data_IF_878995773555
#
_entry.id   IF_878995773555
#
_cell.length_a   1.000
_cell.length_b   1.000
_cell.length_c   1.000
_cell.angle_alpha   90.00
_cell.angle_beta   90.00
_cell.angle_gamma   90.00
#
_symmetry.space_group_name_H-M   'P 1'
#
loop_
_entity.id
_entity.type
_entity.pdbx_description
1 polymer ?
#
# COMPACT_ATOMS: atom_id res chain seq x y z
N UNK A 1 32.10 12.52 52.09
CA UNK A 1 30.05 12.12 51.75
C UNK A 1 30.74 11.44 50.28
N UNK A 2 29.73 10.81 49.55
CA UNK A 2 29.72 9.49 48.64
C UNK A 2 29.18 10.54 47.76
N UNK A 3 30.01 10.40 46.66
CA UNK A 3 29.78 11.23 45.77
C UNK A 3 28.63 10.53 44.36
N UNK A 4 26.93 11.16 44.74
CA UNK A 4 26.06 10.78 43.68
C UNK A 4 26.65 10.48 42.56
N UNK A 5 26.81 9.48 41.82
CA UNK A 5 27.12 8.99 40.32
C UNK A 5 25.33 9.31 39.83
N UNK A 6 25.01 10.64 39.14
CA UNK A 6 23.65 10.56 38.24
C UNK A 6 24.28 11.13 37.17
N UNK A 7 24.75 9.82 36.38
CA UNK A 7 24.90 9.48 35.27
C UNK A 7 23.99 8.88 34.52
N UNK A 8 23.65 10.34 33.84
CA UNK A 8 22.36 9.87 32.41
C UNK A 8 22.59 8.56 31.74
N UNK A 9 21.84 7.15 32.03
CA UNK A 9 21.78 5.72 31.36
C UNK A 9 21.13 5.72 30.39
N UNK A 10 21.13 5.64 28.70
CA UNK A 10 20.68 5.35 28.22
C UNK A 10 19.55 4.34 28.42
N UNK A 11 18.24 4.01 28.38
CA UNK A 11 17.17 2.91 28.77
C UNK A 11 17.29 1.88 27.69
N UNK A 12 17.73 2.50 26.42
CA UNK A 12 17.78 0.81 25.48
C UNK A 12 19.02 0.64 24.76
N UNK A 13 20.20 1.11 25.46
CA UNK A 13 21.20 0.36 25.27
C UNK A 13 22.12 0.39 26.53
N UNK A 14 22.02 0.85 27.65
CA UNK A 14 22.31 0.46 28.89
C UNK A 14 23.36 1.60 29.22
N UNK A 15 24.40 2.05 28.25
CA UNK A 15 25.34 2.74 28.46
C UNK A 15 25.29 4.01 29.13
N UNK A 16 26.09 4.76 29.50
CA UNK A 16 26.17 5.57 30.97
C UNK A 16 26.50 7.09 29.64
N UNK A 17 26.29 7.91 30.01
CA UNK A 17 26.76 9.75 29.56
C UNK A 17 25.95 10.13 28.67
N UNK A 18 24.59 9.49 28.08
CA UNK A 18 23.85 9.49 26.67
C UNK A 18 22.12 9.32 27.41
N UNK A 19 21.53 9.62 26.93
CA UNK A 19 19.96 9.16 26.61
C UNK A 19 19.29 8.83 25.23
N UNK A 20 18.24 7.92 25.74
CA UNK A 20 18.08 7.66 24.06
C UNK A 20 17.88 8.46 22.55
N UNK A 21 17.97 9.92 22.85
CA UNK A 21 17.66 10.59 21.82
C UNK A 21 18.62 11.38 22.00
N UNK A 22 19.83 11.01 22.21
CA UNK A 22 21.09 11.60 22.03
C UNK A 22 21.85 10.40 20.12
N UNK A 23 22.66 11.60 19.58
CA UNK A 23 22.90 10.86 18.11
C UNK A 23 23.99 9.75 18.49
N UNK A 24 24.71 10.20 19.92
CA UNK A 24 25.61 9.52 20.43
C UNK A 24 25.52 7.79 20.68
N UNK A 25 23.68 7.30 20.88
CA UNK A 25 23.55 6.39 21.39
C UNK A 25 23.84 5.56 19.96
N UNK A 26 24.19 4.09 19.76
CA UNK A 26 24.71 3.05 18.74
C UNK A 26 23.23 2.55 18.88
N UNK A 27 22.22 2.80 19.66
CA UNK A 27 21.10 2.33 19.01
C UNK A 27 19.78 3.44 18.20
N UNK A 28 20.57 4.56 18.54
CA UNK A 28 19.73 5.91 18.30
C UNK A 28 18.90 5.79 17.10
N UNK A 29 19.54 5.26 16.12
CA UNK A 29 18.56 5.17 14.53
C UNK A 29 17.18 4.18 15.06
N UNK A 30 17.26 3.31 15.81
CA UNK A 30 16.06 1.91 15.87
C UNK A 30 15.02 3.15 17.08
N UNK A 31 15.91 4.17 17.74
CA UNK A 31 15.19 5.22 18.77
C UNK A 31 13.79 5.64 17.40
N UNK A 32 14.66 6.09 16.65
CA UNK A 32 13.48 7.62 15.37
C UNK A 32 12.13 6.13 15.23
N UNK A 33 11.65 6.42 16.40
CA UNK A 33 10.34 6.16 15.66
C UNK A 33 9.68 7.25 14.87
N UNK A 34 9.35 7.23 13.83
CA UNK A 34 8.58 8.25 12.97
C UNK A 34 6.95 8.48 13.95
N UNK A 35 6.71 9.63 13.88
CA UNK A 35 5.13 9.89 14.70
C UNK A 35 4.12 8.87 14.22
N UNK A 36 3.05 8.45 14.99
CA UNK A 36 1.96 7.90 14.28
C UNK A 36 1.95 8.72 12.71
N UNK A 37 1.09 10.57 13.17
CA UNK A 37 1.20 11.10 11.99
C UNK A 37 1.48 10.74 10.74
N UNK A 38 3.00 11.06 11.22
CA UNK A 38 4.19 10.77 9.91
C UNK A 38 3.70 9.23 9.05
N UNK A 39 3.68 8.64 10.04
CA UNK A 39 3.27 7.15 9.18
C UNK A 39 2.44 6.82 8.82
N UNK A 40 1.26 7.27 9.18
CA UNK A 40 -0.28 7.78 8.36
C UNK A 40 -0.33 8.35 7.01
N UNK A 41 0.56 9.53 7.14
CA UNK A 41 0.69 10.20 5.97
C UNK A 41 1.42 9.30 4.55
N UNK A 42 2.47 8.75 5.43
CA UNK A 42 3.00 7.96 4.29
C UNK A 42 2.55 6.84 3.65
N UNK A 43 1.64 6.26 4.40
CA UNK A 43 0.68 5.07 3.88
C UNK A 43 -0.53 5.78 3.05
N UNK A 44 -0.61 6.64 3.45
CA UNK A 44 -1.62 7.58 2.43
C UNK A 44 -1.41 7.85 1.06
N UNK A 45 0.24 8.15 0.97
CA UNK A 45 0.53 8.73 -0.17
C UNK A 45 1.23 7.73 -1.07
N UNK A 46 1.62 6.16 -0.79
CA UNK A 46 1.92 4.91 -0.97
C UNK A 46 0.65 4.62 -1.74
N UNK A 47 -0.74 5.10 -0.67
CA UNK A 47 -1.65 4.24 -1.84
C UNK A 47 -2.38 4.96 -2.40
N UNK A 48 -2.46 6.26 -2.66
CA UNK A 48 -2.51 7.28 -4.09
C UNK A 48 -1.41 6.99 -5.34
N UNK A 49 -0.55 6.61 -4.77
CA UNK A 49 0.55 6.52 -6.07
C UNK A 49 0.28 4.84 -6.64
N UNK A 50 -0.05 4.06 -6.05
CA UNK A 50 -0.45 2.53 -6.39
C UNK A 50 -2.19 2.88 -7.40
N UNK A 51 -2.90 3.27 -6.57
CA UNK A 51 -4.27 3.92 -7.69
C UNK A 51 -3.97 4.65 -8.89
N UNK A 52 -2.84 5.47 -8.87
CA UNK A 52 -2.68 6.54 -10.03
C UNK A 52 -1.69 5.45 -10.85
N UNK A 53 -0.96 4.45 -10.61
CA UNK A 53 -0.13 3.49 -10.84
C UNK A 53 -1.32 2.71 -11.92
N UNK A 54 -1.98 2.01 -11.18
CA UNK A 54 -2.96 0.95 -11.83
C UNK A 54 -3.85 1.48 -12.89
N UNK A 55 -4.68 3.24 -11.94
CA UNK A 55 -5.15 3.66 -13.48
C UNK A 55 -4.46 3.79 -14.68
N UNK A 56 -3.07 4.04 -14.68
CA UNK A 56 -2.29 4.64 -16.26
C UNK A 56 -2.18 3.29 -16.85
N UNK A 57 -1.98 2.27 -16.39
CA UNK A 57 -2.39 0.93 -16.87
C UNK A 57 -3.24 0.16 -17.16
N UNK A 58 -4.96 0.40 -16.78
CA UNK A 58 -5.74 0.39 -16.96
C UNK A 58 -6.51 1.00 -18.15
N UNK A 59 -5.48 2.48 -18.48
CA UNK A 59 -5.81 3.30 -19.34
C UNK A 59 -5.37 2.61 -20.54
N UNK A 60 -3.59 2.51 -20.93
CA UNK A 60 -3.12 1.73 -21.47
C UNK A 60 -3.71 0.29 -22.24
N UNK A 61 -4.68 -0.34 -21.21
CA UNK A 61 -4.99 -1.35 -22.29
C UNK A 61 -6.38 -1.13 -22.46
N UNK A 62 -6.99 -0.52 -21.94
CA UNK A 62 -8.23 0.24 -22.67
C UNK A 62 -8.02 0.76 -24.19
N UNK A 63 -6.61 1.25 -24.62
CA UNK A 63 -6.73 1.73 -25.58
C UNK A 63 -6.22 0.73 -26.60
N UNK A 64 -5.84 -0.54 -26.41
CA UNK A 64 -5.49 -1.54 -27.65
C UNK A 64 -6.58 -1.53 -28.31
N UNK A 65 -6.03 -1.69 -29.39
CA UNK A 65 -6.75 -2.53 -30.74
C UNK A 65 -7.52 -3.55 -30.15
N UNK A 66 -8.67 -3.86 -30.49
CA UNK A 66 -9.94 -5.05 -30.31
C UNK A 66 -10.29 -5.03 -28.89
N UNK A 67 -9.73 -4.16 -27.75
CA UNK A 67 -10.02 -4.29 -26.42
C UNK A 67 -11.24 -4.25 -25.67
N UNK A 68 -12.68 -3.85 -26.73
CA UNK A 68 -13.92 -2.97 -26.50
C UNK A 68 -14.38 -4.43 -25.68
N UNK A 69 -14.23 -5.84 -26.17
CA UNK A 69 -15.06 -6.56 -25.24
C UNK A 69 -14.65 -7.46 -23.92
N UNK A 70 -13.36 -6.32 -23.29
CA UNK A 70 -13.28 -6.01 -21.60
C UNK A 70 -13.71 -4.90 -21.52
N UNK A 71 -14.28 -4.03 -21.99
CA UNK A 71 -14.31 -2.55 -21.26
C UNK A 71 -15.81 -2.38 -20.41
N UNK A 72 -16.67 -3.68 -20.49
CA UNK A 72 -18.07 -3.39 -19.51
C UNK A 72 -18.10 -5.45 -19.15
N UNK A 73 -18.82 -5.17 -17.73
CA UNK A 73 -19.51 -6.68 -18.24
C UNK A 73 -19.97 -7.37 -19.30
N UNK A 74 -19.97 -8.75 -19.28
CA UNK A 74 -20.38 -9.46 -20.31
C UNK A 74 -21.91 -9.64 -20.03
N UNK A 75 -22.61 -9.15 -21.03
CA UNK A 75 -23.82 -8.94 -21.14
C UNK A 75 -24.72 -10.08 -20.97
N UNK A 76 -25.42 -11.07 -19.55
CA UNK A 76 -25.91 -12.49 -19.90
C UNK A 76 -27.35 -12.41 -20.76
N UNK A 77 -28.16 -11.75 -20.87
CA UNK A 77 -29.01 -11.67 -21.87
C UNK A 77 -28.87 -12.17 -22.99
N UNK A 78 -27.41 -11.73 -24.01
CA UNK A 78 -26.74 -12.18 -24.79
C UNK A 78 -26.00 -13.20 -24.65
N UNK A 79 -25.82 -14.01 -23.55
CA UNK A 79 -24.70 -14.67 -23.48
C UNK A 79 -25.30 -15.53 -22.40
N UNK A 80 -26.00 -16.39 -22.12
CA UNK A 80 -26.75 -17.10 -21.08
C UNK A 80 -25.94 -17.82 -20.39
N UNK A 81 -24.83 -18.56 -21.14
CA UNK A 81 -24.06 -19.68 -20.89
C UNK A 81 -22.61 -19.22 -19.84
N UNK A 82 -22.81 -17.97 -20.03
CA UNK A 82 -21.36 -17.29 -19.64
C UNK A 82 -21.03 -17.32 -18.48
N UNK A 83 -22.03 -17.59 -17.31
CA UNK A 83 -21.57 -17.39 -16.05
C UNK A 83 -21.35 -19.14 -15.48
N UNK A 84 -21.68 -20.03 -16.61
CA UNK A 84 -21.62 -21.63 -16.59
C UNK A 84 -19.92 -21.44 -16.60
N UNK A 85 -19.20 -20.99 -17.37
CA UNK A 85 -17.82 -21.40 -18.26
C UNK A 85 -17.37 -20.18 -17.12
N UNK A 86 -17.58 -18.86 -16.74
CA UNK A 86 -16.79 -17.96 -15.97
C UNK A 86 -17.08 -17.50 -15.12
N UNK A 87 -16.67 -18.05 -13.89
CA UNK A 87 -17.09 -17.77 -12.68
C UNK A 87 -17.23 -16.85 -11.35
N UNK A 88 -15.62 -16.42 -12.27
CA UNK A 88 -15.38 -14.74 -11.33
C UNK A 88 -15.57 -13.84 -12.63
N UNK A 89 -16.17 -13.39 -12.77
CA UNK A 89 -16.45 -12.23 -14.23
C UNK A 89 -15.46 -10.59 -13.69
N UNK A 90 -14.89 -10.65 -14.71
CA UNK A 90 -14.23 -9.32 -14.40
C UNK A 90 -13.81 -8.21 -15.98
N UNK A 91 -14.00 -7.43 -15.75
CA UNK A 91 -14.02 -5.94 -16.81
C UNK A 91 -13.45 -4.76 -16.07
N UNK A 92 -12.99 -4.04 -17.12
CA UNK A 92 -12.11 -2.79 -16.98
C UNK A 92 -12.59 -1.66 -16.38
N UNK A 93 -14.34 -1.97 -16.32
CA UNK A 93 -15.27 -0.91 -15.79
C UNK A 93 -15.55 -1.49 -14.14
N UNK A 94 -15.49 -2.57 -14.00
CA UNK A 94 -15.04 -3.41 -12.73
C UNK A 94 -13.95 -3.09 -12.21
N UNK A 95 -12.92 -3.21 -12.30
CA UNK A 95 -11.62 -2.80 -12.10
C UNK A 95 -11.04 -1.46 -11.89
N UNK A 96 -12.22 -0.10 -12.59
CA UNK A 96 -11.68 1.21 -12.60
C UNK A 96 -12.83 1.27 -11.16
N UNK A 97 -14.12 0.50 -10.85
CA UNK A 97 -14.22 0.92 -9.76
C UNK A 97 -13.68 0.16 -8.68
N UNK A 98 -12.86 -1.04 -8.58
CA UNK A 98 -12.28 -1.44 -7.64
C UNK A 98 -10.92 -0.94 -7.07
N UNK A 99 -10.34 0.23 -8.37
CA UNK A 99 -9.12 1.00 -7.78
C UNK A 99 -9.69 2.18 -7.16
N UNK A 100 -11.03 2.94 -7.97
CA UNK A 100 -11.84 4.05 -6.98
C UNK A 100 -11.71 3.75 -5.71
N UNK A 101 -12.09 2.76 -5.39
CA UNK A 101 -12.51 2.05 -4.17
C UNK A 101 -11.59 1.90 -3.20
N UNK A 102 -10.38 2.03 -3.16
CA UNK A 102 -9.08 1.35 -2.67
C UNK A 102 -9.30 0.02 -2.62
N UNK A 103 -10.14 -0.69 -3.14
CA UNK A 103 -10.22 -2.06 -3.15
C UNK A 103 -8.70 -2.96 -2.92
N UNK A 104 -7.43 -2.34 -4.18
CA UNK A 104 -6.43 -3.52 -4.47
C UNK A 104 -5.72 -2.50 -3.08
N UNK A 105 -5.26 -4.01 -2.07
CA UNK A 105 -4.16 -3.18 -1.15
C UNK A 105 -2.66 -3.25 -1.93
N UNK A 106 -3.03 -4.49 -2.54
CA UNK A 106 -1.42 -4.51 -3.37
C UNK A 106 -0.99 -4.57 -4.73
N UNK A 107 -0.38 -5.07 -5.66
CA UNK A 107 -0.29 -4.76 -6.54
C UNK A 107 -0.53 -6.17 -7.42
N UNK A 108 -0.23 -6.94 -7.12
CA UNK A 108 -1.01 -8.60 -7.07
C UNK A 108 -2.14 -8.45 -6.76
N UNK A 109 -2.94 -7.69 -5.77
CA UNK A 109 -4.44 -8.01 -5.80
C UNK A 109 -5.03 -7.84 -7.08
N UNK A 110 -4.12 -6.21 -8.10
CA UNK A 110 -5.08 -6.06 -8.93
C UNK A 110 -4.26 -6.98 -9.76
N UNK A 111 -3.34 -7.54 -10.38
CA UNK A 111 -3.01 -8.39 -10.80
C UNK A 111 -3.65 -9.41 -11.75
N UNK A 112 -4.54 -10.23 -9.69
CA UNK A 112 -5.39 -11.29 -9.49
C UNK A 112 -6.58 -10.99 -10.60
N UNK A 113 -7.11 -9.79 -11.14
CA UNK A 113 -8.02 -9.49 -11.81
C UNK A 113 -7.79 -9.06 -13.09
N UNK A 114 -7.07 -9.60 -13.72
CA UNK A 114 -6.07 -9.27 -15.62
C UNK A 114 -5.81 -10.54 -15.21
#
# INVERSE_FOLDING_TARGET
APEKKTGLTCSNCGQAGHMKTNKTCPNYVSAVRTTKKKQESERRRARIYLQDMMNRLLTRFASIPFSNAFHRPVPLKKFPNYALVVKNPIDFSTIRSKIRAFAYKSFADYVADF
#
